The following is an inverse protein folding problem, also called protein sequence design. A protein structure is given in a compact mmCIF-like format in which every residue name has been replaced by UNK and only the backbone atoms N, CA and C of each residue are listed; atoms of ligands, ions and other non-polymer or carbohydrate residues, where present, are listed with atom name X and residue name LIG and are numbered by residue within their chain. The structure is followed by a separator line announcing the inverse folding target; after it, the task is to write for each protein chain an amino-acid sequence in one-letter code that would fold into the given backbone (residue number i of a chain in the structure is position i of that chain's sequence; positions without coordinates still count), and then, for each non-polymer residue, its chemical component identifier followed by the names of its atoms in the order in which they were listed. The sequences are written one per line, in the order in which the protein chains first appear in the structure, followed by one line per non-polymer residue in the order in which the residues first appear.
data_IF_086201358831
#
_entry.id   IF_086201358831
#
_cell.length_a   1.000
_cell.length_b   1.000
_cell.length_c   1.000
_cell.angle_alpha   90.00
_cell.angle_beta   90.00
_cell.angle_gamma   90.00
#
_symmetry.space_group_name_H-M   'P 1'
#
loop_
_entity.id
_entity.type
_entity.pdbx_description
1 polymer ?
#
# COMPACT_ATOMS: atom_id res chain seq x y z
N UNK A 1 0.65 5.19 13.21
CA UNK A 1 1.92 4.66 14.09
C UNK A 1 1.35 4.76 15.94
N UNK A 2 0.40 4.70 16.56
CA UNK A 2 0.39 4.35 17.77
C UNK A 2 0.03 3.08 18.31
N UNK A 3 -1.05 2.13 17.42
CA UNK A 3 -1.13 0.80 17.24
C UNK A 3 0.55 0.07 16.79
N UNK A 4 1.54 0.30 16.11
CA UNK A 4 2.74 -0.23 15.78
C UNK A 4 3.22 -0.22 16.90
N UNK A 5 3.16 0.90 17.57
CA UNK A 5 4.08 1.17 19.07
C UNK A 5 3.63 0.22 19.79
N UNK A 6 2.56 0.25 20.25
CA UNK A 6 1.56 -0.88 20.89
C UNK A 6 1.61 -2.14 20.46
N UNK A 7 2.54 -2.76 19.39
CA UNK A 7 2.87 -3.90 19.15
C UNK A 7 1.83 -4.62 18.65
N UNK A 8 0.46 -3.89 17.79
CA UNK A 8 -0.54 -4.03 16.94
C UNK A 8 -0.34 -4.12 15.84
N UNK A 9 -0.45 -5.47 14.70
CA UNK A 9 -0.60 -4.69 13.44
C UNK A 9 -0.79 -3.53 13.44
N UNK A 10 -0.32 -2.91 12.04
CA UNK A 10 -0.79 -1.66 11.31
C UNK A 10 -0.59 -1.48 9.80
N UNK A 11 -1.49 -1.18 8.93
CA UNK A 11 -1.85 -0.68 8.18
C UNK A 11 -2.47 1.49 7.62
N UNK A 12 -1.44 1.94 7.33
CA UNK A 12 -2.08 3.27 6.54
C UNK A 12 -2.36 2.96 5.23
N UNK A 13 -3.72 4.00 5.38
CA UNK A 13 -4.44 3.93 3.20
C UNK A 13 -4.80 5.44 3.25
N UNK A 14 -4.04 5.86 2.48
CA UNK A 14 -3.56 7.35 1.66
C UNK A 14 -4.33 6.66 0.53
N UNK A 15 -5.52 8.30 0.09
CA UNK A 15 -5.93 8.59 -1.57
C UNK A 15 -5.32 9.93 -2.09
N UNK A 16 -5.44 9.69 -3.05
CA UNK A 16 -5.07 11.09 -3.83
C UNK A 16 -6.22 12.19 -4.17
N UNK A 17 -7.00 11.26 -4.65
CA UNK A 17 -8.51 12.22 -5.57
C UNK A 17 -9.35 12.39 -3.88
N UNK A 18 -10.10 13.58 -4.79
CA UNK A 18 -11.46 13.43 -3.37
C UNK A 18 -10.90 14.77 -2.66
N UNK A 19 -11.57 15.23 -1.86
CA UNK A 19 -11.49 16.53 -1.20
C UNK A 19 -12.07 15.91 0.44
N UNK A 20 -11.67 16.47 1.23
CA UNK A 20 -12.14 16.39 2.51
C UNK A 20 -13.50 16.93 2.52
N UNK A 21 -14.41 16.52 2.71
CA UNK A 21 -16.33 16.29 2.35
C UNK A 21 -16.67 15.77 3.80
N UNK A 22 -18.17 16.60 4.21
CA UNK A 22 -18.89 15.90 5.20
C UNK A 22 -19.31 14.27 4.45
N UNK A 23 -19.41 13.28 5.63
CA UNK A 23 -19.72 11.96 5.41
C UNK A 23 -20.93 12.00 4.71
N UNK A 24 -22.07 13.31 5.42
CA UNK A 24 -23.54 13.39 4.46
C UNK A 24 -23.63 13.22 3.19
N UNK A 25 -22.45 13.94 2.53
CA UNK A 25 -22.31 13.45 1.11
C UNK A 25 -22.66 12.63 0.49
N UNK A 26 -22.63 11.33 0.89
CA UNK A 26 -22.45 9.95 0.69
C UNK A 26 -24.08 9.77 0.33
N UNK A 27 -25.17 10.64 1.48
CA UNK A 27 -26.44 10.58 1.31
C UNK A 27 -26.96 12.08 -0.19
N UNK A 28 -26.30 12.85 -0.09
CA UNK A 28 -26.72 14.28 -0.31
C UNK A 28 -26.44 14.50 -1.66
N UNK A 29 -25.31 13.97 -1.96
CA UNK A 29 -24.76 13.51 -3.43
C UNK A 29 -23.88 12.97 -3.66
N UNK A 30 -24.69 11.59 -3.65
CA UNK A 30 -24.09 10.06 -3.50
C UNK A 30 -23.22 9.90 -5.59
N UNK A 31 -23.50 11.01 -6.32
CA UNK A 31 -22.23 11.09 -7.91
C UNK A 31 -21.49 11.99 -7.41
N UNK A 32 -21.35 12.67 -6.47
CA UNK A 32 -19.87 13.21 -6.48
C UNK A 32 -18.96 12.91 -6.57
N UNK A 33 -17.89 13.50 -7.08
CA UNK A 33 -16.28 12.95 -7.65
C UNK A 33 -15.72 12.27 -6.17
N UNK A 34 -16.03 13.13 -5.39
CA UNK A 34 -15.74 12.83 -3.93
C UNK A 34 -16.26 11.34 -3.25
N UNK A 35 -17.64 11.34 -3.76
CA UNK A 35 -18.11 9.87 -2.92
C UNK A 35 -17.66 8.98 -4.07
N UNK A 36 -17.32 9.04 -5.20
CA UNK A 36 -16.89 8.07 -6.85
C UNK A 36 -15.75 7.84 -6.54
N UNK A 37 -14.50 8.72 -5.49
CA UNK A 37 -13.47 8.12 -5.36
C UNK A 37 -12.93 7.59 -3.90
N UNK A 38 -14.32 8.03 -3.11
CA UNK A 38 -14.06 7.38 -1.79
C UNK A 38 -14.52 6.02 -2.37
N UNK A 39 -15.46 5.89 -3.22
CA UNK A 39 -16.24 4.23 -3.32
C UNK A 39 -15.29 3.14 -3.85
N UNK A 40 -14.48 4.01 -4.43
CA UNK A 40 -13.38 3.24 -5.13
C UNK A 40 -12.10 2.63 -4.42
N UNK A 41 -11.53 3.86 -3.26
CA UNK A 41 -10.16 3.91 -2.40
C UNK A 41 -11.14 2.72 -1.18
N UNK A 42 -12.41 2.69 -0.87
CA UNK A 42 -12.90 1.79 -0.12
C UNK A 42 -12.38 0.11 -0.32
N UNK A 43 -12.95 -0.13 -1.64
CA UNK A 43 -12.94 -1.13 -2.70
C UNK A 43 -11.31 -1.49 -2.39
N UNK A 44 -10.68 -0.78 -2.96
CA UNK A 44 -9.41 -1.19 -2.72
C UNK A 44 -8.66 -1.54 -1.31
N UNK A 45 -8.98 -0.86 -0.29
CA UNK A 45 -8.85 -1.13 0.92
C UNK A 45 -9.33 -2.52 1.97
N UNK A 46 -10.43 -2.45 1.58
CA UNK A 46 -11.41 -3.85 1.23
C UNK A 46 -10.47 -5.02 0.99
N UNK A 47 -9.90 -5.09 -0.43
CA UNK A 47 -9.20 -6.19 -0.91
C UNK A 47 -7.82 -6.41 -0.22
N UNK A 48 -7.47 -5.26 0.17
CA UNK A 48 -5.75 -5.63 1.07
C UNK A 48 -6.49 -6.04 2.33
N UNK A 49 -7.32 -5.70 3.22
CA UNK A 49 -7.38 -6.16 4.67
C UNK A 49 -7.75 -7.49 4.48
N UNK A 50 -8.76 -8.08 3.35
CA UNK A 50 -9.40 -9.52 3.21
C UNK A 50 -8.02 -10.45 2.61
N UNK A 51 -7.11 -9.53 1.90
CA UNK A 51 -5.72 -10.52 1.51
C UNK A 51 -5.08 -10.56 2.40
N UNK A 52 -4.59 -9.73 3.32
CA UNK A 52 -3.66 -9.75 4.40
C UNK A 52 -4.52 -11.11 5.63
N UNK A 53 -5.80 -10.96 5.85
CA UNK A 53 -6.91 -12.04 6.81
C UNK A 53 -6.46 -13.28 6.14
N UNK A 54 -6.80 -13.08 5.06
CA UNK A 54 -6.99 -14.56 4.33
C UNK A 54 -5.17 -15.41 4.38
N UNK A 55 -4.79 -15.10 4.02
CA UNK A 55 -3.16 -15.00 4.07
C UNK A 55 -2.41 -15.43 5.21
N UNK A 56 -3.36 -14.88 6.68
CA UNK A 56 -2.54 -15.03 7.82
C UNK A 56 -3.20 -16.57 8.27
N UNK A 57 -4.75 -16.66 7.90
CA UNK A 57 -5.07 -18.25 8.10
C UNK A 57 -4.41 -19.35 7.85
N UNK A 58 -3.37 -18.85 7.23
CA UNK A 58 -2.11 -20.23 6.86
C UNK A 58 -0.65 -19.76 7.83
N UNK A 59 -0.72 -18.67 8.18
CA UNK A 59 0.73 -18.28 8.84
C UNK A 59 0.46 -18.42 10.46
N UNK A 60 1.84 -19.15 11.14
CA UNK A 60 2.04 -18.83 12.37
C UNK A 60 2.61 -17.45 12.49
N UNK A 61 2.11 -16.99 13.58
CA UNK A 61 2.67 -15.37 14.30
C UNK A 61 1.25 -14.61 14.08
N UNK A 62 2.22 -13.02 13.87
CA UNK A 62 1.53 -12.03 13.75
C UNK A 62 1.14 -11.88 12.13
N UNK A 63 0.39 -11.48 12.03
CA UNK A 63 -0.47 -10.99 10.27
C UNK A 63 0.67 -10.11 9.90
N UNK A 64 0.89 -9.44 9.69
CA UNK A 64 2.04 -8.31 9.07
C UNK A 64 3.32 -7.68 10.52
N UNK A 65 4.45 -7.67 10.13
CA UNK A 65 5.26 -7.15 10.81
C UNK A 65 5.32 -6.11 12.09
N UNK A 66 5.62 -6.78 13.58
CA UNK A 66 5.22 -5.60 14.59
C UNK A 66 5.98 -4.81 14.86
N UNK A 67 5.92 -3.34 15.29
CA UNK A 67 6.66 -2.11 14.94
C UNK A 67 6.47 -1.65 13.95
N UNK A 68 6.20 -1.62 12.87
CA UNK A 68 5.87 -1.05 11.38
C UNK A 68 4.72 -0.76 11.18
N UNK A 69 4.91 -0.28 9.93
CA UNK A 69 3.21 0.26 9.50
C UNK A 69 3.45 -0.07 7.58
N UNK A 70 2.77 -1.02 7.31
CA UNK A 70 2.37 -1.12 6.04
C UNK A 70 1.76 0.20 5.44
N UNK A 71 2.49 0.32 4.19
CA UNK A 71 2.17 2.21 3.98
C UNK A 71 1.31 1.70 2.46
N UNK A 72 0.40 2.07 1.93
CA UNK A 72 -0.83 2.06 1.08
C UNK A 72 -1.23 3.43 0.44
N UNK A 73 -0.34 3.88 -0.76
CA UNK A 73 -1.09 5.05 -1.26
C UNK A 73 -1.42 4.45 -3.00
N UNK A 74 -3.18 4.93 -2.88
CA UNK A 74 -3.59 5.10 -3.99
C UNK A 74 -3.33 6.27 -5.62
N UNK A 75 -3.31 5.64 -6.37
CA UNK A 75 -3.28 7.08 -7.38
C UNK A 75 -4.28 7.77 -7.51
N UNK A 76 -4.29 8.47 -8.74
CA UNK A 76 -5.66 9.34 -8.46
C UNK A 76 -6.32 8.33 -9.64
N UNK A 77 -8.13 8.77 -8.85
CA UNK A 77 -9.52 7.83 -9.47
C UNK A 77 -9.90 8.81 -10.73
N UNK A 78 -9.05 9.90 -11.03
CA UNK A 78 -10.00 10.92 -12.36
C UNK A 78 -9.79 9.65 -14.07
N UNK A 79 -8.16 8.88 -14.21
CA UNK A 79 -8.24 7.99 -15.33
C UNK A 79 -8.31 6.23 -14.54
N UNK A 80 -8.53 6.63 -13.57
CA UNK A 80 -8.72 4.89 -12.51
C UNK A 80 -10.09 4.82 -12.14
N UNK A 81 -11.00 4.63 -13.05
CA UNK A 81 -12.65 4.77 -12.67
C UNK A 81 -12.83 3.58 -11.73
N UNK A 82 -12.57 2.61 -12.00
CA UNK A 82 -12.42 1.22 -11.24
C UNK A 82 -11.90 0.50 -10.40
N UNK A 83 -11.96 -0.16 -9.20
CA UNK A 83 -11.23 -0.83 -8.65
C UNK A 83 -10.26 -2.08 -9.47
N UNK A 84 -10.85 -2.06 -10.27
CA UNK A 84 -10.23 -3.77 -11.29
C UNK A 84 -9.14 -3.77 -11.83
N UNK A 85 -9.41 -1.46 -11.96
CA UNK A 85 -7.72 -1.46 -12.79
C UNK A 85 -6.58 -1.23 -11.93
N UNK A 86 -6.63 -1.11 -10.62
CA UNK A 86 -5.89 -0.79 -9.93
C UNK A 86 -4.66 -1.66 -9.86
N UNK A 87 -3.72 -1.80 -9.88
CA UNK A 87 -2.51 -2.72 -9.63
C UNK A 87 -1.40 -2.21 -8.85
N UNK A 88 -0.84 -3.49 -7.54
CA UNK A 88 0.07 -3.07 -6.63
C UNK A 88 1.50 -3.67 -6.97
N UNK A 89 2.40 -2.25 -6.72
CA UNK A 89 3.61 -2.50 -6.88
C UNK A 89 4.05 -2.16 -5.57
N UNK A 90 5.05 -3.22 -4.79
CA UNK A 90 5.92 -3.16 -3.74
C UNK A 90 7.23 -1.94 -3.77
N UNK A 91 7.34 -1.24 -2.89
CA UNK A 91 7.83 -0.05 -3.35
C UNK A 91 8.49 0.25 -2.02
N UNK A 92 9.76 1.23 -2.09
CA UNK A 92 9.98 1.44 -0.77
C UNK A 92 9.54 3.18 -0.67
N UNK A 93 9.56 3.33 0.69
CA UNK A 93 9.02 4.82 1.05
C UNK A 93 9.92 6.12 1.05
N UNK A 94 11.63 5.93 0.80
CA UNK A 94 12.08 6.59 0.27
C UNK A 94 13.20 6.28 -0.65
N UNK A 95 13.47 7.03 -1.48
CA UNK A 95 14.81 6.66 -3.16
C UNK A 95 15.84 5.86 -1.91
N UNK A 96 16.14 4.58 -2.44
CA UNK A 96 17.54 3.91 -2.34
C UNK A 96 18.78 5.22 -1.87
N UNK A 97 19.47 4.51 -0.93
CA UNK A 97 21.17 5.27 -0.73
C UNK A 97 21.69 4.42 -1.60
N UNK A 98 23.13 4.77 -1.47
CA UNK A 98 24.25 3.66 -2.73
C UNK A 98 24.36 2.39 -1.25
N UNK A 99 24.29 1.07 -1.96
CA UNK A 99 24.61 -0.17 -1.20
C UNK A 99 23.16 -0.86 -0.24
N UNK A 100 22.20 -0.30 -0.61
CA UNK A 100 20.84 -0.32 -0.13
C UNK A 100 21.02 -2.19 -0.77
N UNK A 101 19.97 -2.91 0.21
CA UNK A 101 19.95 -4.26 -0.01
C UNK A 101 18.29 -4.14 0.38
N UNK A 102 17.02 -4.14 -0.43
CA UNK A 102 16.28 -4.30 -0.17
C UNK A 102 15.21 -5.96 -0.42
N UNK A 103 14.65 -6.17 0.07
CA UNK A 103 13.78 -7.57 -0.20
C UNK A 103 13.73 -7.42 -2.28
N UNK A 104 14.13 -9.15 -2.48
CA UNK A 104 13.91 -9.63 -4.26
C UNK A 104 12.93 -9.81 -4.37
N UNK A 105 12.61 -8.79 -5.74
CA UNK A 105 11.27 -9.43 -5.67
C UNK A 105 11.02 -8.81 -7.21
N UNK A 106 10.49 -9.55 -8.56
CA UNK A 106 10.51 -9.02 -9.78
C UNK A 106 11.33 -8.88 -10.75
N UNK A 107 12.42 -9.69 -10.09
CA UNK A 107 13.38 -8.98 -10.93
C UNK A 107 14.41 -7.95 -10.58
N UNK A 108 14.52 -7.13 -9.44
CA UNK A 108 14.79 -5.93 -8.90
C UNK A 108 16.30 -5.56 -8.55
N UNK A 109 16.92 -6.96 -8.59
CA UNK A 109 18.51 -6.89 -8.39
C UNK A 109 18.74 -6.20 -7.14
N UNK A 110 17.74 -6.86 -6.43
CA UNK A 110 17.92 -6.21 -4.52
C UNK A 110 17.48 -4.85 -4.58
N UNK A 111 17.25 -3.90 -5.39
CA UNK A 111 17.36 -2.69 -4.84
C UNK A 111 15.23 -2.46 -5.41
N UNK A 112 14.87 -1.88 -4.10
CA UNK A 112 13.15 -1.51 -5.11
C UNK A 112 13.19 -0.41 -5.33
N UNK A 113 12.09 -0.04 -6.33
CA UNK A 113 11.98 1.55 -7.11
C UNK A 113 11.18 2.67 -5.39
N UNK A 114 11.32 3.87 -5.46
CA UNK A 114 10.94 4.45 -4.54
C UNK A 114 9.09 4.63 -5.18
N UNK A 115 8.31 5.27 -3.64
CA UNK A 115 7.07 5.55 -4.17
C UNK A 115 6.80 6.74 -5.37
N UNK A 116 7.73 7.79 -5.42
CA UNK A 116 7.52 8.92 -6.05
C UNK A 116 7.55 8.40 -7.52
N UNK A 117 8.88 7.53 -8.15
CA UNK A 117 9.26 6.93 -8.83
C UNK A 117 8.21 6.35 -9.53
N UNK A 118 7.31 5.23 -8.74
CA UNK A 118 6.74 3.85 -9.05
C UNK A 118 5.18 4.77 -9.59
N UNK A 119 4.98 6.09 -8.65
CA UNK A 119 4.17 6.75 -9.36
C UNK A 119 4.04 7.52 -10.60
N UNK A 120 5.00 7.95 -11.26
CA UNK A 120 5.83 8.88 -12.30
C UNK A 120 5.58 7.92 -13.61
N UNK A 121 5.41 6.63 -13.28
CA UNK A 121 4.99 5.49 -14.54
C UNK A 121 3.40 5.17 -15.05
N UNK A 122 3.48 5.36 -16.31
CA UNK A 122 1.32 5.80 -16.71
C UNK A 122 0.77 4.35 -15.74
N UNK A 123 -0.28 4.46 -15.69
CA UNK A 123 -0.95 3.46 -15.11
C UNK A 123 -1.66 3.88 -13.84
N UNK A 124 -2.68 2.77 -13.24
CA UNK A 124 -2.92 2.78 -11.61
C UNK A 124 -2.09 2.17 -11.21
N UNK A 125 -1.38 2.28 -10.52
CA UNK A 125 -0.16 1.68 -9.95
C UNK A 125 -0.68 2.67 -8.44
N UNK A 126 -0.98 1.33 -7.50
CA UNK A 126 -0.65 1.65 -5.80
C UNK A 126 0.38 1.57 -5.80
N UNK A 127 1.32 2.11 -4.68
CA UNK A 127 2.45 1.57 -4.02
C UNK A 127 2.11 1.05 -2.64
N UNK A 128 2.88 0.05 -2.43
CA UNK A 128 2.92 -0.90 -1.14
C UNK A 128 4.19 -0.79 -0.84
N UNK A 129 4.91 0.04 0.35
CA UNK A 129 5.88 0.16 1.50
C UNK A 129 5.75 -0.82 3.02
N UNK A 130 7.04 -0.50 3.67
CA UNK A 130 6.67 -0.45 5.10
C UNK A 130 7.62 0.28 6.01
N UNK A 131 7.52 1.14 6.57
CA UNK A 131 8.69 1.75 7.20
C UNK A 131 8.21 1.19 8.86
N UNK A 132 9.27 1.75 9.29
CA UNK A 132 9.68 1.12 11.05
C UNK A 132 8.38 2.48 11.49
N UNK A 133 8.14 2.23 13.00
CA UNK A 133 7.23 3.11 13.12
C UNK A 133 8.23 4.52 14.39
N UNK A 134 8.76 3.47 14.94
CA UNK A 134 10.40 4.70 15.78
C UNK A 134 10.99 4.99 14.70
N UNK A 135 11.54 4.65 13.41
CA UNK A 135 11.99 6.07 12.47
C UNK A 135 11.62 6.58 11.43
N UNK A 136 10.09 6.18 11.15
CA UNK A 136 9.73 6.84 9.36
C UNK A 136 10.59 5.78 8.60
N UNK A 137 11.55 5.49 8.39
CA UNK A 137 12.34 5.01 7.23
C UNK A 137 12.42 3.85 6.95
N UNK A 138 12.49 3.20 5.50
CA UNK A 138 12.51 1.67 5.07
C UNK A 138 12.87 1.14 6.07
N UNK A 139 12.66 -0.30 6.24
CA UNK A 139 12.28 -1.54 7.42
C UNK A 139 13.99 -2.19 6.27
N UNK A 140 14.55 -3.50 7.19
CA UNK A 140 15.46 -4.25 6.34
C UNK A 140 14.54 -5.36 5.13
N UNK A 141 15.48 -5.78 3.95
CA UNK A 141 14.83 -6.99 3.37
C UNK A 141 13.65 -7.96 3.71
N UNK A 142 14.29 -8.55 5.28
CA UNK A 142 13.48 -9.21 6.22
C UNK A 142 12.10 -9.34 6.63
N UNK A 143 12.14 -7.62 6.74
CA UNK A 143 10.55 -7.17 7.48
C UNK A 143 9.73 -6.92 6.10
N UNK A 144 10.43 -6.52 4.95
CA UNK A 144 9.70 -6.37 3.70
C UNK A 144 9.56 -7.64 3.35
N UNK A 145 10.12 -8.27 3.50
CA UNK A 145 9.80 -9.90 2.94
C UNK A 145 8.47 -10.49 3.52
N UNK A 146 8.73 -10.03 4.88
CA UNK A 146 7.02 -10.56 5.25
C UNK A 146 5.90 -9.64 4.78
N UNK A 147 5.77 -9.10 4.45
CA UNK A 147 4.70 -8.10 4.09
C UNK A 147 4.66 -8.30 2.73
N UNK A 148 5.84 -8.41 1.95
CA UNK A 148 5.67 -9.17 0.52
C UNK A 148 4.71 -10.58 0.67
N UNK A 149 5.28 -11.63 1.14
CA UNK A 149 4.25 -12.65 1.70
C UNK A 149 3.04 -12.24 2.04
N UNK A 150 2.39 -11.40 3.06
CA UNK A 150 1.21 -11.15 3.16
C UNK A 150 0.24 -10.74 2.29
N UNK A 151 0.66 -10.26 1.60
CA UNK A 151 0.15 -9.29 -0.06
C UNK A 151 0.39 -9.78 -1.30
N UNK A 152 1.41 -10.81 -1.18
CA UNK A 152 1.71 -11.48 -2.72
C UNK A 152 0.43 -11.92 -3.11
N UNK A 153 -0.93 -12.18 -3.50
CA UNK A 153 -1.77 -12.25 -4.12
C UNK A 153 -2.47 -11.51 -4.78
N UNK A 154 -2.37 -9.85 -4.32
CA UNK A 154 -2.13 -8.45 -4.72
C UNK A 154 -1.56 -8.11 -5.26
N UNK A 155 0.04 -8.52 -5.22
CA UNK A 155 1.43 -7.57 -5.67
C UNK A 155 1.37 -8.19 -7.06
N UNK A 156 2.00 -7.14 -8.11
CA UNK A 156 1.90 -6.89 -9.43
C UNK A 156 3.33 -6.56 -9.76
N UNK A 157 3.93 -7.07 -10.84
CA UNK A 157 5.26 -6.60 -11.14
C UNK A 157 5.03 -5.36 -12.00
N UNK A 158 5.76 -4.14 -11.54
CA UNK A 158 6.21 -3.09 -12.58
C UNK A 158 7.05 -3.06 -13.51
N UNK A 159 7.04 -3.37 -14.82
CA UNK A 159 7.96 -3.59 -15.29
C UNK A 159 7.76 -1.80 -16.25
N UNK A 160 9.21 -1.79 -16.37
CA UNK A 160 9.95 -0.23 -17.16
C UNK A 160 9.75 -0.61 -18.80
#
# INVERSE_FOLDING_TARGET
MEAANLRVPALAFSGASGAQVSYTILDTDPTSAAVVSARIYNKLTVRVVETVLETAKHRKGSILPLGNVVNINYPSTTNCTSAEQFKWVFTRTLPAPAGTKDVEICGNGGVLTDEVTAFAVPGCWTTVSVFSSATLGDVDAKTQREVVEALKPLLSCQRS
#
